data_IF_858968938380
#
_entry.id   IF_858968938380
#
_cell.length_a   1.000
_cell.length_b   1.000
_cell.length_c   1.000
_cell.angle_alpha   90.00
_cell.angle_beta   90.00
_cell.angle_gamma   90.00
#
_symmetry.space_group_name_H-M   'P 1'
#
loop_
_entity.id
_entity.type
_entity.pdbx_description
1 polymer ?
#
# COMPACT_ATOMS: atom_id res chain seq x y z
N UNK A 1 -5.95 5.32 -29.73
CA UNK A 1 -4.70 4.66 -29.15
C UNK A 1 -4.66 4.47 -27.79
N UNK A 2 -5.33 3.54 -26.77
CA UNK A 2 -4.90 3.58 -25.56
C UNK A 2 -3.29 3.85 -24.91
N UNK A 3 -2.93 4.68 -24.89
CA UNK A 3 -1.73 5.14 -24.08
C UNK A 3 -1.59 3.20 -23.37
N UNK A 4 0.03 2.81 -23.73
CA UNK A 4 0.11 1.09 -22.98
C UNK A 4 0.08 1.91 -21.22
N UNK A 5 0.17 0.96 -20.53
CA UNK A 5 0.73 1.01 -18.81
C UNK A 5 1.92 0.77 -18.64
N UNK A 6 2.65 1.49 -17.41
CA UNK A 6 4.20 0.59 -17.17
C UNK A 6 3.58 -0.22 -16.03
N UNK A 7 4.89 -1.08 -16.01
CA UNK A 7 4.42 -1.99 -14.84
C UNK A 7 4.03 -1.84 -13.46
N UNK A 8 4.04 -0.17 -13.06
CA UNK A 8 3.76 -0.24 -11.78
C UNK A 8 2.40 0.78 -11.87
N UNK A 9 2.01 0.91 -13.21
CA UNK A 9 0.53 1.54 -13.31
C UNK A 9 -0.22 -0.19 -13.24
N UNK A 10 0.35 -0.74 -13.82
CA UNK A 10 -0.41 -2.27 -14.21
C UNK A 10 -0.58 -2.88 -12.76
N UNK A 11 0.43 -3.43 -11.80
CA UNK A 11 0.80 -3.70 -10.45
C UNK A 11 -0.47 -2.54 -9.33
N UNK A 12 -0.50 -1.69 -9.66
CA UNK A 12 -1.28 -0.52 -8.67
C UNK A 12 -2.45 -0.76 -8.83
N UNK A 13 -3.08 -0.72 -10.38
CA UNK A 13 -4.76 -0.86 -10.86
C UNK A 13 -5.10 -2.33 -10.81
N UNK A 14 -4.28 -3.17 -10.32
CA UNK A 14 -4.79 -4.68 -10.23
C UNK A 14 -4.68 -4.79 -8.60
N UNK A 15 -4.22 -3.69 -7.68
CA UNK A 15 -4.41 -3.91 -6.27
C UNK A 15 -5.61 -3.14 -5.91
N UNK A 16 -6.09 -1.77 -6.52
CA UNK A 16 -6.87 -1.04 -6.04
C UNK A 16 -8.45 -1.21 -6.99
N UNK A 17 -8.07 -2.41 -7.83
CA UNK A 17 -9.34 -2.69 -8.96
C UNK A 17 -9.87 -1.02 -9.63
N UNK A 18 -8.99 -0.19 -9.71
CA UNK A 18 -9.28 1.02 -10.70
C UNK A 18 -8.11 1.26 -11.96
N UNK A 19 -8.39 2.01 -12.69
CA UNK A 19 -7.12 2.08 -14.04
C UNK A 19 -6.47 3.34 -13.36
N UNK A 20 -5.13 3.80 -12.81
CA UNK A 20 -4.72 4.33 -12.22
C UNK A 20 -3.13 4.61 -12.89
N UNK A 21 -2.66 5.83 -12.80
CA UNK A 21 -1.95 6.74 -14.23
C UNK A 21 -1.03 7.44 -12.86
N UNK A 22 0.56 7.72 -13.52
CA UNK A 22 1.22 8.77 -12.57
C UNK A 22 0.12 9.56 -12.87
N UNK A 23 0.24 10.66 -10.94
CA UNK A 23 -0.40 11.43 -10.50
C UNK A 23 -1.91 11.19 -9.98
N UNK A 24 -2.40 10.01 -9.76
CA UNK A 24 -3.69 9.59 -9.25
C UNK A 24 -3.23 9.17 -7.76
N UNK A 25 -4.14 9.52 -7.04
CA UNK A 25 -4.21 8.95 -5.33
C UNK A 25 -5.43 7.66 -5.28
N UNK A 26 -4.68 6.89 -4.73
CA UNK A 26 -4.79 5.52 -4.80
C UNK A 26 -5.01 4.89 -3.65
N UNK A 27 -6.15 4.19 -3.41
CA UNK A 27 -6.25 2.94 -2.10
C UNK A 27 -6.01 1.80 -2.71
N UNK A 28 -5.23 1.10 -2.26
CA UNK A 28 -4.68 -0.07 -2.48
C UNK A 28 -4.58 -1.16 -1.44
N UNK A 29 -4.67 -2.25 -1.85
CA UNK A 29 -4.52 -3.43 -0.81
C UNK A 29 -3.35 -3.82 -1.36
N UNK A 30 -2.45 -3.41 0.35
CA UNK A 30 -0.97 -4.21 0.19
C UNK A 30 -1.03 -5.66 1.20
N UNK A 31 -0.25 -6.41 -0.28
CA UNK A 31 -0.02 -7.59 -0.07
C UNK A 31 0.79 -8.07 1.28
N UNK A 32 1.86 -7.26 1.43
CA UNK A 32 2.90 -7.29 2.90
C UNK A 32 3.62 -5.72 3.21
N UNK A 33 3.85 -5.42 4.43
CA UNK A 33 4.04 -4.56 4.91
C UNK A 33 5.60 -5.13 5.86
N UNK A 34 6.94 -4.94 5.63
CA UNK A 34 7.73 -4.90 6.34
C UNK A 34 8.65 -3.63 7.67
N UNK A 35 8.72 -3.91 8.29
CA UNK A 35 9.68 -2.99 9.45
C UNK A 35 10.96 -3.87 9.98
N UNK A 36 11.64 -3.05 10.01
CA UNK A 36 13.43 -3.08 10.64
C UNK A 36 13.04 -3.04 12.09
N UNK A 37 13.90 -3.34 12.97
CA UNK A 37 14.02 -3.38 14.80
C UNK A 37 14.36 -2.18 14.69
N UNK A 38 14.64 -0.87 14.47
CA UNK A 38 14.95 0.40 14.62
C UNK A 38 12.72 0.78 14.54
N UNK A 39 12.29 -0.03 13.70
CA UNK A 39 11.17 0.98 13.11
C UNK A 39 9.92 0.13 13.79
N UNK A 40 10.15 -0.94 13.66
CA UNK A 40 9.54 -2.08 14.13
C UNK A 40 8.18 -1.71 15.62
N UNK A 41 9.42 -1.30 16.51
CA UNK A 41 8.45 -1.10 17.68
C UNK A 41 7.77 0.28 17.91
N UNK A 42 8.15 0.89 17.09
CA UNK A 42 7.30 2.51 16.70
C UNK A 42 6.12 2.07 15.90
N UNK A 43 6.19 1.45 15.05
CA UNK A 43 5.00 0.88 13.70
C UNK A 43 4.02 -0.03 15.23
N UNK A 44 4.46 -0.97 15.55
CA UNK A 44 3.88 -1.35 16.94
C UNK A 44 2.82 -0.79 18.01
N UNK A 45 3.51 0.40 18.47
CA UNK A 45 3.18 1.23 19.29
C UNK A 45 2.09 1.85 18.82
N UNK A 46 2.10 2.42 17.87
CA UNK A 46 1.69 3.59 17.01
C UNK A 46 -0.09 2.53 16.94
N UNK A 47 0.22 1.13 16.06
CA UNK A 47 -0.81 -0.06 16.05
C UNK A 47 -2.12 -0.18 17.62
N UNK A 48 -1.12 -0.24 18.51
CA UNK A 48 -1.89 -0.29 19.60
C UNK A 48 -2.32 0.37 20.52
N UNK A 49 -2.08 2.23 20.06
CA UNK A 49 -2.46 2.85 20.46
C UNK A 49 -4.25 3.22 19.48
N UNK A 50 -4.27 2.96 18.54
CA UNK A 50 -5.37 2.80 17.90
C UNK A 50 -6.01 1.84 18.29
N UNK A 51 -5.69 1.20 19.39
CA UNK A 51 -6.73 0.25 19.86
C UNK A 51 -6.78 -1.10 19.06
N UNK A 52 -6.49 -1.40 17.99
CA UNK A 52 -6.26 -2.81 17.32
C UNK A 52 -5.24 -3.98 18.20
N UNK A 53 -5.94 -4.56 18.61
CA UNK A 53 -5.40 -5.78 19.44
C UNK A 53 -4.79 -7.02 18.06
N UNK A 54 -4.82 -7.21 16.89
CA UNK A 54 -4.60 -8.26 16.35
C UNK A 54 -4.34 -7.60 14.47
N UNK A 55 -3.32 -8.35 14.17
CA UNK A 55 -2.89 -8.27 12.41
C UNK A 55 -4.42 -9.06 11.93
#
# INVERSE_FOLDING_TARGET
>A
MTKGRTIVEKIISSHCGQDVRAGDFAIVNVDMAMAHDSTAPRAIQAFLEYGENKI
#
